data_IF_101114642801
#
_entry.id   IF_101114642801
#
_cell.length_a   1.000
_cell.length_b   1.000
_cell.length_c   1.000
_cell.angle_alpha   90.00
_cell.angle_beta   90.00
_cell.angle_gamma   90.00
#
_symmetry.space_group_name_H-M   'P 1'
#
loop_
_entity.id
_entity.type
_entity.pdbx_description
1 polymer ?
#
# COMPACT_ATOMS: atom_id res chain seq x y z
N UNK A 1 3.64 11.83 11.30
CA UNK A 1 3.94 11.10 9.81
C UNK A 1 2.51 10.54 9.37
N UNK A 2 2.44 10.92 8.18
CA UNK A 2 1.37 10.69 7.33
C UNK A 2 1.31 9.17 6.51
N UNK A 3 0.21 8.18 7.34
CA UNK A 3 0.00 6.93 6.40
C UNK A 3 -0.89 7.28 5.06
N UNK A 4 -0.30 7.24 4.15
CA UNK A 4 -0.86 7.60 2.43
C UNK A 4 -1.14 6.80 1.89
N UNK A 5 -2.76 6.41 1.78
CA UNK A 5 -3.54 5.78 0.90
C UNK A 5 -2.73 4.43 0.46
N UNK A 6 -3.20 3.44 1.72
CA UNK A 6 -3.35 2.15 1.71
C UNK A 6 -4.23 1.77 0.74
N UNK A 7 -4.35 0.82 -0.18
CA UNK A 7 -5.27 0.69 -1.04
C UNK A 7 -5.34 -1.12 -0.48
N UNK A 8 -6.94 -1.65 -0.24
CA UNK A 8 -7.02 -3.02 -0.16
C UNK A 8 -7.83 -3.61 -1.48
N UNK A 9 -6.91 -4.34 -2.11
CA UNK A 9 -7.90 -5.37 -3.07
C UNK A 9 -8.47 -6.49 -2.50
N UNK A 10 -9.30 -6.99 -2.92
CA UNK A 10 -9.55 -8.49 -2.92
C UNK A 10 -9.88 -9.24 -3.79
N UNK A 11 -9.01 -10.46 -3.80
CA UNK A 11 -9.60 -11.35 -5.17
C UNK A 11 -9.24 -12.64 -4.98
N UNK A 12 -10.88 -13.36 -4.84
CA UNK A 12 -11.46 -14.19 -4.43
C UNK A 12 -11.78 -15.00 -5.55
N UNK A 13 -11.21 -16.53 -5.71
CA UNK A 13 -11.28 -17.53 -6.86
C UNK A 13 -13.22 -17.05 -7.07
N UNK A 14 -14.14 -16.94 -6.70
CA UNK A 14 -15.47 -16.75 -6.50
C UNK A 14 -15.97 -15.99 -6.21
N UNK A 15 -17.17 -15.31 -6.54
CA UNK A 15 -17.68 -14.27 -5.38
C UNK A 15 -18.08 -14.51 -4.28
N UNK A 16 -17.69 -13.81 -3.27
CA UNK A 16 -17.06 -14.13 -2.07
C UNK A 16 -17.50 -12.83 -1.22
N UNK A 17 -18.61 -13.27 0.25
CA UNK A 17 -18.70 -12.10 0.94
C UNK A 17 -17.47 -11.95 1.78
N UNK A 18 -16.75 -10.93 2.45
CA UNK A 18 -15.57 -10.84 2.66
C UNK A 18 -15.67 -9.44 3.78
N UNK A 19 -15.12 -9.82 5.29
CA UNK A 19 -15.36 -8.71 6.16
C UNK A 19 -13.83 -8.51 6.44
N UNK A 20 -13.44 -7.09 6.48
CA UNK A 20 -12.14 -6.67 6.38
C UNK A 20 -12.08 -5.79 8.06
N UNK A 21 -10.97 -6.17 8.89
CA UNK A 21 -10.93 -5.37 9.67
C UNK A 21 -9.40 -4.67 10.04
N UNK A 22 -9.51 -3.45 10.09
CA UNK A 22 -7.78 -2.72 10.38
C UNK A 22 -7.85 -2.55 12.10
N UNK A 23 -7.02 -2.76 12.47
CA UNK A 23 -6.47 -2.34 14.22
C UNK A 23 -5.53 -1.14 14.14
N UNK A 24 -5.43 0.11 13.29
CA UNK A 24 -4.92 0.76 13.09
C UNK A 24 -4.12 1.54 14.51
N UNK A 25 -2.74 0.87 15.06
CA UNK A 25 -2.08 1.78 16.22
C UNK A 25 -1.82 2.95 15.16
N UNK A 26 -2.85 4.15 15.02
CA UNK A 26 -2.72 5.42 15.21
C UNK A 26 -3.74 5.90 15.14
N UNK A 27 -4.53 7.05 14.47
CA UNK A 27 -5.60 7.28 13.97
C UNK A 27 -6.04 7.47 12.82
N UNK A 28 -6.85 7.02 12.41
CA UNK A 28 -7.98 7.22 10.72
C UNK A 28 -7.97 8.39 10.89
N UNK A 29 -7.82 9.00 9.80
CA UNK A 29 -7.95 10.21 8.86
C UNK A 29 -9.53 10.07 8.14
N UNK A 30 -8.85 9.02 7.59
CA UNK A 30 -10.05 8.79 5.85
C UNK A 30 -10.48 7.62 6.13
N UNK A 31 -11.88 7.48 5.61
CA UNK A 31 -12.03 5.80 4.73
C UNK A 31 -13.18 5.94 4.43
N UNK A 32 -12.74 4.80 3.11
CA UNK A 32 -13.59 4.82 2.04
C UNK A 32 -14.04 3.68 1.15
N UNK A 33 -15.15 2.84 0.79
CA UNK A 33 -16.38 3.26 1.57
C UNK A 33 -16.02 3.46 3.04
N UNK A 34 -17.04 4.20 4.05
CA UNK A 34 -16.53 4.14 5.53
C UNK A 34 -16.99 2.73 5.67
N UNK A 35 -16.38 2.49 6.75
CA UNK A 35 -17.06 1.09 7.12
C UNK A 35 -18.11 0.79 8.20
N UNK A 36 -18.66 -0.34 8.63
CA UNK A 36 -19.90 -0.37 9.24
C UNK A 36 -19.69 0.06 10.91
N UNK A 37 -20.54 0.22 11.85
CA UNK A 37 -20.21 0.84 12.94
C UNK A 37 -19.20 0.09 13.67
N UNK A 38 -19.33 -1.36 14.10
CA UNK A 38 -17.99 -2.00 14.20
C UNK A 38 -16.80 -2.18 13.71
N UNK A 39 -16.68 -0.98 12.45
CA UNK A 39 -15.09 -0.82 12.17
C UNK A 39 -14.97 -1.71 11.08
N UNK A 40 -15.66 -2.32 10.80
CA UNK A 40 -15.56 -3.13 9.68
C UNK A 40 -15.87 -3.21 8.37
N UNK A 41 -15.70 -3.20 7.17
CA UNK A 41 -15.93 -3.21 6.12
C UNK A 41 -16.51 -4.61 5.62
N UNK A 42 -17.95 -5.10 5.10
CA UNK A 42 -18.22 -6.09 4.86
C UNK A 42 -18.68 -6.05 2.96
N UNK A 43 -18.31 -6.68 2.19
CA UNK A 43 -18.56 -6.32 0.49
C UNK A 43 -18.23 -7.98 0.32
N UNK A 44 -19.18 -7.85 -0.56
CA UNK A 44 -18.99 -9.20 -2.10
C UNK A 44 -18.00 -8.96 -2.44
N UNK A 45 -17.11 -9.54 -2.81
CA UNK A 45 -15.81 -9.46 -3.74
C UNK A 45 -15.80 -10.15 -4.49
N UNK A 46 -15.71 -9.68 -5.51
CA UNK A 46 -15.30 -10.84 -7.22
C UNK A 46 -14.06 -11.19 -7.53
N UNK A 47 -13.60 -12.46 -8.32
CA UNK A 47 -12.68 -12.49 -9.14
C UNK A 47 -11.85 -11.41 -9.92
N UNK A 48 -12.66 -10.59 -10.50
CA UNK A 48 -12.04 -9.62 -11.31
C UNK A 48 -11.55 -7.95 -10.24
N UNK A 49 -11.64 -8.15 -8.66
CA UNK A 49 -10.83 -7.41 -7.70
C UNK A 49 -12.10 -6.47 -7.48
N UNK A 50 -13.98 -5.79 -8.62
CA UNK A 50 -14.64 -5.50 -8.37
C UNK A 50 -15.84 -5.82 -6.25
N UNK A 51 -15.98 -4.45 -5.97
CA UNK A 51 -16.24 -4.90 -4.48
C UNK A 51 -17.78 -4.05 -4.50
N UNK A 52 -18.84 -5.20 -4.05
CA UNK A 52 -19.81 -4.46 -3.71
C UNK A 52 -20.41 -4.19 -2.34
N UNK A 53 -21.05 -3.51 -2.02
CA UNK A 53 -21.66 -3.07 -0.67
C UNK A 53 -22.54 -3.57 -0.52
N UNK A 54 -24.02 -3.38 0.53
CA UNK A 54 -24.92 -4.17 1.10
C UNK A 54 -26.39 -3.21 0.43
N UNK A 55 -25.33 -2.04 -0.11
CA UNK A 55 -26.44 -0.93 -0.90
C UNK A 55 -26.45 -1.36 -2.30
N UNK A 56 -25.52 -2.37 -2.54
CA UNK A 56 -25.11 -2.70 -4.03
C UNK A 56 -24.25 -1.54 -4.83
N UNK A 57 -23.54 -0.89 -4.39
CA UNK A 57 -22.51 0.24 -4.77
C UNK A 57 -21.10 -0.43 -4.78
N UNK A 58 -20.83 0.25 -5.71
CA UNK A 58 -19.43 -0.79 -6.38
C UNK A 58 -18.07 -0.09 -6.15
N UNK A 59 -17.09 -0.67 -5.53
CA UNK A 59 -15.88 0.13 -5.43
C UNK A 59 -14.80 -1.15 -6.45
N UNK A 60 -13.59 -0.23 -6.25
CA UNK A 60 -12.42 -1.21 -7.06
C UNK A 60 -11.73 -1.63 -5.23
N UNK A 61 -11.51 -0.91 -4.59
CA UNK A 61 -10.91 -0.95 -3.04
C UNK A 61 -11.81 -0.92 -2.27
N UNK A 62 -10.78 -1.07 -1.18
CA UNK A 62 -10.97 -0.11 0.62
C UNK A 62 -9.60 0.60 0.53
N UNK A 63 -10.04 2.07 0.78
CA UNK A 63 -9.24 3.19 1.06
C UNK A 63 -9.17 3.43 2.83
N UNK A 64 -7.51 3.59 3.51
CA UNK A 64 -8.05 4.04 4.34
C UNK A 64 -6.49 5.18 4.08
N UNK A 65 -6.43 6.03 5.33
CA UNK A 65 -5.48 6.89 5.31
C UNK A 65 -5.33 7.23 6.93
N UNK A 66 -4.24 7.25 8.01
CA UNK A 66 -3.87 7.68 8.77
C UNK A 66 -2.81 8.44 8.93
N UNK A 67 -3.16 8.60 10.35
CA UNK A 67 -1.46 9.34 10.95
C UNK A 67 -1.13 8.65 12.27
N UNK A 68 -0.16 8.80 11.94
CA UNK A 68 0.46 8.10 13.34
C UNK A 68 1.96 8.33 14.11
N UNK A 69 2.34 8.80 15.31
CA UNK A 69 3.36 9.20 15.68
C UNK A 69 4.27 7.68 16.05
N UNK A 70 3.77 6.16 15.53
CA UNK A 70 4.74 5.41 15.75
C UNK A 70 6.25 5.30 15.13
N UNK A 71 6.33 4.22 14.94
CA UNK A 71 7.77 3.53 14.64
C UNK A 71 7.91 3.85 13.46
N UNK A 72 8.94 4.83 13.48
CA UNK A 72 9.71 5.61 12.17
C UNK A 72 10.39 4.78 10.98
N UNK A 73 10.10 4.91 9.64
CA UNK A 73 10.45 3.98 8.66
C UNK A 73 12.42 3.94 8.76
N UNK A 74 12.90 2.46 8.46
CA UNK A 74 13.62 1.88 8.07
C UNK A 74 14.10 2.14 6.72
N UNK A 75 15.46 3.22 6.95
CA UNK A 75 15.87 3.06 5.89
C UNK A 75 17.39 2.75 5.51
N UNK A 76 17.53 1.56 6.89
CA UNK A 76 18.88 0.65 6.94
C UNK A 76 19.21 0.05 5.65
N UNK A 77 18.74 -0.50 4.96
CA UNK A 77 18.41 -0.94 3.31
C UNK A 77 18.09 -0.36 2.79
N UNK A 78 18.16 0.18 1.62
CA UNK A 78 17.28 1.31 0.80
C UNK A 78 17.87 1.42 -0.94
N UNK A 79 17.42 1.94 -1.61
CA UNK A 79 17.09 2.79 -3.11
C UNK A 79 17.80 3.69 -2.96
N UNK A 80 18.91 3.69 -3.40
CA UNK A 80 19.09 5.85 -3.95
C UNK A 80 18.62 5.60 -5.52
N UNK A 81 17.64 6.43 -6.03
CA UNK A 81 17.43 6.29 -7.37
C UNK A 81 17.22 7.80 -7.44
N UNK A 82 17.33 8.31 -9.05
CA UNK A 82 17.47 10.00 -9.59
C UNK A 82 15.51 10.27 -9.67
N UNK A 83 15.50 11.17 -9.00
CA UNK A 83 14.08 11.94 -9.43
C UNK A 83 13.32 11.37 -11.20
N UNK A 84 14.32 11.69 -11.95
CA UNK A 84 13.67 11.55 -13.17
C UNK A 84 14.18 9.69 -13.44
N UNK A 85 14.53 9.21 -13.30
CA UNK A 85 14.59 7.13 -12.76
C UNK A 85 13.91 6.87 -12.22
N UNK A 86 12.30 7.61 -11.12
CA UNK A 86 11.69 6.86 -11.07
C UNK A 86 10.77 6.28 -10.92
N UNK A 87 10.05 6.35 -12.14
CA UNK A 87 9.03 5.46 -12.75
C UNK A 87 9.31 4.31 -13.11
N UNK A 88 10.28 4.36 -14.03
CA UNK A 88 11.02 3.37 -14.65
C UNK A 88 11.34 2.04 -12.92
N UNK A 89 11.95 2.89 -12.11
CA UNK A 89 12.52 2.02 -10.75
C UNK A 89 11.06 1.47 -9.78
N UNK A 90 10.10 1.69 -10.10
CA UNK A 90 8.88 1.43 -9.46
C UNK A 90 8.08 0.82 -10.14
N UNK A 91 8.29 0.73 -11.47
CA UNK A 91 7.51 0.23 -12.39
C UNK A 91 8.45 -1.58 -12.17
N UNK A 92 9.70 -1.71 -12.29
CA UNK A 92 10.38 -2.61 -12.00
C UNK A 92 10.32 -3.25 -10.70
N UNK A 93 10.15 -2.81 -9.87
CA UNK A 93 10.20 -3.31 -8.39
C UNK A 93 8.84 -3.46 -7.65
N UNK A 94 8.09 -3.04 -8.12
CA UNK A 94 6.59 -3.18 -7.89
C UNK A 94 6.11 -4.42 -8.64
N UNK A 95 6.40 -4.43 -9.77
CA UNK A 95 5.82 -5.68 -10.62
C UNK A 95 7.04 -6.91 -10.07
N UNK A 96 7.85 -7.13 -9.90
CA UNK A 96 8.88 -7.78 -9.18
C UNK A 96 8.38 -8.27 -7.53
N UNK A 97 7.35 -7.36 -7.44
CA UNK A 97 7.60 -7.81 -5.34
C UNK A 97 5.84 -8.33 -5.79
N UNK A 98 5.51 -8.57 -7.25
CA UNK A 98 4.35 -8.91 -7.32
C UNK A 98 2.66 -8.45 -8.02
N UNK A 99 3.00 -6.84 -7.61
CA UNK A 99 1.88 -5.87 -8.10
C UNK A 99 1.35 -6.24 -9.82
N UNK A 100 0.16 -6.41 -10.15
CA UNK A 100 -0.01 -6.63 -11.28
C UNK A 100 -0.16 -4.69 -12.12
N UNK A 101 -0.12 -4.70 -13.20
CA UNK A 101 -0.43 -3.43 -13.79
C UNK A 101 -1.66 -2.40 -13.58
N UNK A 102 -2.15 -3.13 -13.15
CA UNK A 102 -3.61 -1.94 -12.64
C UNK A 102 -3.09 -1.79 -11.16
N UNK A 103 -2.55 -2.46 -9.99
CA UNK A 103 -1.88 -1.56 -8.73
C UNK A 103 -0.76 -0.88 -8.87
N UNK A 104 0.34 -1.28 -9.63
CA UNK A 104 1.50 -0.38 -9.47
C UNK A 104 1.37 0.86 -10.45
N UNK A 105 0.42 0.58 -11.42
CA UNK A 105 -0.03 1.72 -12.45
C UNK A 105 -0.99 3.10 -11.47
N UNK A 106 -2.04 2.80 -10.64
CA UNK A 106 -1.85 3.41 -9.39
C UNK A 106 -1.12 4.32 -8.72
N UNK A 107 -0.10 2.75 -7.97
CA UNK A 107 0.54 3.48 -6.84
C UNK A 107 1.17 4.39 -7.21
N UNK A 108 1.90 4.18 -8.74
CA UNK A 108 3.05 4.95 -9.71
C UNK A 108 2.67 6.49 -9.81
N UNK A 109 0.64 6.57 -10.44
CA UNK A 109 0.12 7.68 -10.72
C UNK A 109 0.28 8.57 -9.34
N UNK A 110 0.39 7.86 -7.68
CA UNK A 110 -0.01 8.72 -6.89
C UNK A 110 1.35 8.95 -6.06
N UNK A 111 2.49 8.06 -6.14
CA UNK A 111 3.82 8.56 -5.70
C UNK A 111 5.09 9.80 -6.60
N UNK A 112 4.28 9.01 -7.96
CA UNK A 112 5.50 9.62 -8.89
C UNK A 112 5.72 10.98 -8.82
N UNK A 113 4.60 12.02 -8.73
CA UNK A 113 4.45 13.32 -9.08
C UNK A 113 5.37 14.25 -7.57
N UNK A 114 5.19 13.40 -6.84
CA UNK A 114 5.79 13.70 -5.45
C UNK A 114 7.55 13.41 -5.30
N UNK A 115 7.89 12.74 -6.30
CA UNK A 115 9.46 12.29 -6.36
C UNK A 115 9.70 12.21 -8.01
N UNK A 116 9.47 12.96 -8.63
CA UNK A 116 10.33 12.78 -10.16
C UNK A 116 11.20 14.15 -10.30
N UNK A 117 10.38 15.01 -9.40
CA UNK A 117 11.21 16.55 -9.63
C UNK A 117 12.72 15.99 -7.92
N UNK A 118 12.69 15.37 -7.22
CA UNK A 118 13.65 15.37 -6.62
C UNK A 118 14.96 15.13 -7.17
N UNK A 119 16.37 15.82 -6.83
CA UNK A 119 17.64 15.37 -7.61
C UNK A 119 17.68 14.22 -7.40
N UNK A 120 17.42 13.53 -5.86
CA UNK A 120 17.27 11.66 -5.60
C UNK A 120 16.56 11.65 -4.66
N UNK A 121 16.19 10.21 -4.69
CA UNK A 121 15.22 9.43 -3.89
C UNK A 121 15.93 8.33 -2.69
N UNK A 122 15.96 8.62 -1.66
CA UNK A 122 15.81 7.26 -0.64
C UNK A 122 14.37 6.77 -0.45
N UNK A 123 14.65 5.44 -1.44
CA UNK A 123 13.28 4.52 -1.22
C UNK A 123 13.68 3.09 -0.29
N UNK A 124 12.78 3.18 0.41
CA UNK A 124 12.72 1.98 1.45
C UNK A 124 11.16 1.24 1.35
N UNK A 125 11.02 -0.16 1.12
CA UNK A 125 9.85 -0.70 1.67
C UNK A 125 9.86 -1.22 2.49
N UNK A 126 8.79 -0.60 3.30
CA UNK A 126 9.02 -1.05 5.25
C UNK A 126 7.82 -2.78 4.65
N UNK A 127 8.23 -3.27 6.33
CA UNK A 127 7.59 -4.74 6.79
C UNK A 127 7.37 -4.97 7.89
N UNK A 128 7.44 -5.10 8.89
CA UNK A 128 7.17 -5.64 9.91
C UNK A 128 6.79 -4.04 10.93
N UNK A 129 7.45 -3.20 10.94
CA UNK A 129 7.19 -1.98 11.42
C UNK A 129 6.03 -1.15 10.79
N UNK A 130 5.74 -1.59 9.74
CA UNK A 130 4.15 -1.15 8.79
C UNK A 130 2.71 -2.21 9.46
N UNK A 131 3.32 -3.62 9.27
CA UNK A 131 2.15 -4.58 9.16
C UNK A 131 2.01 -4.79 10.55
N UNK A 132 2.63 -4.65 12.07
CA UNK A 132 2.58 -4.41 13.17
C UNK A 132 2.36 -3.71 13.67
N UNK A 133 2.02 -2.22 13.02
CA UNK A 133 1.11 -0.74 13.22
C UNK A 133 -0.49 -0.78 12.78
N UNK A 134 -0.56 -1.51 11.25
CA UNK A 134 -1.43 -1.70 10.98
C UNK A 134 -2.01 -3.30 11.00
N UNK A 135 -2.46 -4.11 11.57
CA UNK A 135 -2.65 -5.45 11.63
C UNK A 135 -4.33 -5.51 10.67
N UNK A 136 -4.24 -6.20 9.99
CA UNK A 136 -5.39 -6.86 9.23
C UNK A 136 -6.39 -7.68 9.53
N UNK A 137 -7.51 -7.75 9.75
CA UNK A 137 -8.05 -9.39 10.05
C UNK A 137 -8.97 -9.26 8.80
N UNK A 138 -9.01 -10.84 8.01
CA UNK A 138 -9.63 -10.95 6.77
C UNK A 138 -10.93 -12.16 7.00
N UNK A 139 -11.39 -12.26 6.39
CA UNK A 139 -12.58 -13.40 6.78
C UNK A 139 -13.32 -13.33 5.35
N UNK A 140 -13.50 -14.64 4.86
CA UNK A 140 -12.67 -15.49 4.97
C UNK A 140 -11.02 -15.22 4.81
N UNK A 141 -10.30 -16.02 5.29
CA UNK A 141 -8.98 -16.00 5.42
C UNK A 141 -8.10 -15.73 4.03
N UNK A 142 -7.16 -15.23 3.43
CA UNK A 142 -7.02 -15.21 2.34
C UNK A 142 -5.67 -16.14 1.82
N UNK A 143 -5.89 -16.82 1.34
CA UNK A 143 -4.33 -18.00 1.23
C UNK A 143 -3.11 -17.20 0.41
N UNK A 144 -3.24 -16.08 -0.31
CA UNK A 144 -1.97 -15.02 0.01
C UNK A 144 -2.42 -13.73 0.49
N UNK A 145 -1.23 -12.98 0.84
CA UNK A 145 -1.33 -11.79 1.27
C UNK A 145 -0.17 -11.09 0.91
N UNK A 146 -0.30 -9.54 0.18
CA UNK A 146 0.66 -9.11 -0.39
C UNK A 146 0.44 -7.57 0.18
N UNK A 147 1.28 -7.14 1.09
CA UNK A 147 1.17 -5.93 1.71
C UNK A 147 2.60 -4.70 1.42
N UNK A 148 2.59 -4.03 0.71
CA UNK A 148 3.60 -2.90 -0.16
C UNK A 148 3.30 -1.95 0.02
N UNK A 149 4.45 -1.48 1.25
CA UNK A 149 4.40 0.00 1.52
C UNK A 149 5.73 0.60 1.72
N UNK A 150 5.55 1.69 0.94
CA UNK A 150 7.22 2.66 0.55
C UNK A 150 7.01 3.46 1.32
N UNK A 151 8.06 4.14 2.14
CA UNK A 151 9.12 5.04 2.48
C UNK A 151 9.51 5.69 1.72
N UNK A 152 9.65 7.33 1.70
CA UNK A 152 10.23 7.87 0.61
C UNK A 152 11.33 8.74 1.02
N UNK A 153 12.59 9.69 1.20
CA UNK A 153 12.76 10.64 1.41
C UNK A 153 13.58 11.36 0.15
N UNK A 154 13.44 12.50 0.00
CA UNK A 154 14.41 13.32 -0.81
C UNK A 154 15.58 13.63 -0.35
N UNK A 155 17.23 13.30 -1.50
CA UNK A 155 17.92 13.62 -1.30
C UNK A 155 19.00 14.59 -2.31
N UNK A 156 19.43 15.91 -1.46
CA UNK A 156 20.42 16.40 -2.83
C UNK A 156 21.41 15.81 -3.33
N UNK A 157 22.43 14.79 -2.50
CA UNK A 157 22.72 14.01 -3.05
C UNK A 157 22.66 12.44 -2.89
N UNK A 158 23.30 11.36 -4.01
CA UNK A 158 23.64 10.10 -3.43
C UNK A 158 24.01 10.23 -2.49
N UNK A 159 23.79 9.17 -1.38
CA UNK A 159 24.47 8.48 -0.25
C UNK A 159 24.49 7.05 -0.95
N UNK A 160 25.24 6.48 0.00
CA UNK A 160 25.97 4.88 0.16
C UNK A 160 24.90 4.54 1.02
N UNK A 161 24.58 3.73 0.96
CA UNK A 161 23.25 2.71 1.48
C UNK A 161 23.32 0.87 0.91
N UNK A 162 23.35 0.09 1.76
CA UNK A 162 23.00 -1.35 1.41
C UNK A 162 21.91 -1.67 0.50
N UNK A 163 21.62 -2.37 -1.11
CA UNK A 163 20.62 -1.94 -1.54
C UNK A 163 19.54 -3.17 -0.66
N UNK A 164 18.22 -2.56 -0.58
CA UNK A 164 17.15 -3.46 -0.02
C UNK A 164 17.07 -4.84 -1.00
N UNK A 165 17.12 -5.89 -0.06
CA UNK A 165 16.44 -7.43 -0.70
C UNK A 165 15.29 -7.48 -0.61
N UNK A 166 14.15 -7.41 -1.70
CA UNK A 166 12.99 -7.55 -2.26
C UNK A 166 12.49 -9.21 -2.72
N UNK A 167 11.22 -9.46 -1.78
CA UNK A 167 10.62 -11.26 -2.37
C UNK A 167 10.03 -11.16 -3.00
N UNK A 168 9.81 -11.66 -4.29
CA UNK A 168 8.71 -12.02 -5.00
C UNK A 168 7.34 -12.86 -4.54
N UNK A 169 6.28 -12.28 -5.18
CA UNK A 169 5.28 -12.90 -4.26
C UNK A 169 4.55 -13.48 -5.63
N UNK A 170 3.95 -14.91 -5.32
CA UNK A 170 2.75 -16.00 -5.81
C UNK A 170 1.39 -15.51 -5.49
N UNK A 171 0.81 -15.31 -6.38
CA UNK A 171 -0.59 -15.11 -5.81
C UNK A 171 -1.08 -16.65 -6.13
N UNK A 172 -1.93 -17.36 -5.11
CA UNK A 172 -2.72 -18.81 -5.22
C UNK A 172 -4.11 -18.48 -4.27
N UNK A 173 -4.87 -18.71 -4.93
CA UNK A 173 -6.56 -19.00 -4.26
C UNK A 173 -6.74 -17.11 -3.86
N UNK A 174 -7.31 -17.12 -2.68
CA UNK A 174 -8.07 -15.99 -2.60
C UNK A 174 -7.26 -15.09 -2.67
N UNK A 175 -6.50 -13.67 -3.09
CA UNK A 175 -5.45 -12.84 -2.43
C UNK A 175 -5.87 -11.40 -2.52
N UNK A 176 -5.21 -11.39 -0.93
CA UNK A 176 -5.46 -9.77 -0.50
C UNK A 176 -4.17 -9.31 -0.98
N UNK A 177 -3.98 -7.91 -1.65
CA UNK A 177 -3.66 -7.19 -2.17
C UNK A 177 -3.44 -5.64 -1.21
N UNK A 178 -2.79 -5.37 -0.35
CA UNK A 178 -2.40 -3.71 0.04
C UNK A 178 -1.28 -3.34 -0.34
N UNK A 179 -1.51 -2.09 -0.94
CA UNK A 179 -0.29 -1.22 -1.03
C UNK A 179 -0.76 0.00 -0.35
N UNK A 180 0.40 0.97 -0.20
CA UNK A 180 0.31 2.23 0.48
C UNK A 180 1.92 2.82 0.26
N UNK A 181 1.62 4.01 1.28
CA UNK A 181 3.11 4.30 1.56
C UNK A 181 3.45 5.71 2.79
N UNK A 182 4.25 6.50 2.96
CA UNK A 182 4.42 7.50 3.41
C UNK A 182 5.93 8.06 2.86
N UNK A 183 5.55 9.65 2.79
CA UNK A 183 6.81 10.35 2.52
C UNK A 183 7.14 11.77 3.65
N UNK A 184 7.97 13.03 2.97
CA UNK A 184 8.29 13.67 3.66
C UNK A 184 6.55 14.63 4.35
N UNK A 185 5.98 15.30 5.36
CA UNK A 185 4.27 15.94 5.38
C UNK A 185 4.59 16.67 3.98
N UNK A 186 3.48 16.62 3.52
CA UNK A 186 2.79 17.29 2.53
C UNK A 186 2.33 18.46 3.47
N UNK A 187 3.21 19.70 3.06
CA UNK A 187 2.30 21.13 2.84
C UNK A 187 1.77 20.72 1.91
N UNK A 188 0.45 20.22 2.22
CA UNK A 188 -0.30 20.78 0.83
C UNK A 188 -0.21 21.93 0.16
N UNK A 189 0.09 22.64 -0.64
CA UNK A 189 -0.38 24.02 -1.39
C UNK A 189 -1.63 24.36 -1.35
#
# INVERSE_FOLDING_TARGET
MLVAKPLIYLYPESETEVTVRLDYKGRLTCTYPAPDPDGAWRVVARPDGTLTDRQGREYSYLFWEGASDGTPPDFSRSFVVRGSDTAAFLREKLSYMGLTPREYNEFIVYWLPRMQHNPWNLIAFQGKNYTDSAPLTVTPEPDSVLRVFMAYRPLDAPVSVPPQELTPFVRRGFTLVEWGGQGPEEIVQ
#
